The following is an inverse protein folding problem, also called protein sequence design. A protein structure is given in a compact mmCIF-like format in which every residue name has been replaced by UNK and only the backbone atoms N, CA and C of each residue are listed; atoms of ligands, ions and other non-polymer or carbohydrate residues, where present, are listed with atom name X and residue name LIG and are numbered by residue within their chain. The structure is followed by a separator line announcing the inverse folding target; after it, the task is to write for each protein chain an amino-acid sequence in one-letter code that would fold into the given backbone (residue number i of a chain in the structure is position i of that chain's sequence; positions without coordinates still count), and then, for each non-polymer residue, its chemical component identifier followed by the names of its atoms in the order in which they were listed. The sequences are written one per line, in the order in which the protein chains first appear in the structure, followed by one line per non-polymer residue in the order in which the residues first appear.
data_IF_703785106127
#
_entry.id   IF_703785106127
#
_cell.length_a   1.000
_cell.length_b   1.000
_cell.length_c   1.000
_cell.angle_alpha   90.00
_cell.angle_beta   90.00
_cell.angle_gamma   90.00
#
_symmetry.space_group_name_H-M   'P 1'
#
loop_
_entity.id
_entity.type
_entity.pdbx_description
1 polymer ?
#
# COMPACT_ATOMS: atom_id res chain seq x y z
N UNK A 1 -8.53 13.79 -5.93
CA UNK A 1 -9.68 13.99 -5.10
C UNK A 1 -9.67 13.58 -3.84
N UNK A 2 -10.47 13.23 -2.71
CA UNK A 2 -10.42 12.98 -1.57
C UNK A 2 -8.90 13.00 -0.09
N UNK A 3 -8.24 12.49 -1.05
CA UNK A 3 -6.77 12.94 -0.51
C UNK A 3 -5.92 13.86 -0.73
N UNK A 4 -4.81 14.10 0.21
CA UNK A 4 -3.57 15.06 -0.01
C UNK A 4 -2.43 14.29 0.41
N UNK A 5 -1.02 15.26 -0.19
CA UNK A 5 -0.08 14.92 -0.25
C UNK A 5 0.64 15.98 0.86
N UNK A 6 1.36 15.47 1.49
CA UNK A 6 2.67 16.25 1.47
C UNK A 6 4.39 15.20 0.91
N UNK A 7 4.86 16.31 0.05
CA UNK A 7 6.56 15.53 -0.48
C UNK A 7 7.34 16.62 0.49
N UNK A 8 7.89 15.25 0.22
CA UNK A 8 9.60 15.09 1.06
C UNK A 8 10.22 15.45 -0.47
N UNK A 9 10.79 16.64 -1.19
CA UNK A 9 11.81 17.11 -2.31
C UNK A 9 13.17 15.91 -2.64
N UNK A 10 13.84 16.11 -1.30
CA UNK A 10 14.77 15.56 -1.52
C UNK A 10 14.92 13.97 -1.21
N UNK A 11 14.05 13.17 -0.80
CA UNK A 11 13.50 12.10 -0.61
C UNK A 11 12.83 11.17 -1.90
N UNK A 12 12.35 12.47 -2.45
CA UNK A 12 11.76 12.26 -3.92
C UNK A 12 10.06 11.22 -3.61
N UNK A 13 9.73 11.67 -2.17
CA UNK A 13 8.99 10.72 -1.91
C UNK A 13 7.85 11.28 -1.23
N UNK A 14 6.61 10.69 -0.33
CA UNK A 14 5.58 11.67 0.62
C UNK A 14 6.28 11.31 1.79
N UNK A 15 6.04 12.07 2.45
CA UNK A 15 5.97 12.58 4.39
C UNK A 15 5.18 11.68 4.55
N UNK A 16 3.81 12.10 4.35
CA UNK A 16 2.70 11.74 4.85
C UNK A 16 1.35 11.94 3.62
N UNK A 17 0.54 10.94 3.56
CA UNK A 17 -0.90 11.30 2.63
C UNK A 17 -1.55 10.93 3.90
N UNK A 18 -2.85 11.51 3.23
CA UNK A 18 -4.16 11.77 4.08
C UNK A 18 -5.31 11.60 3.59
N UNK A 19 -5.70 10.36 3.43
CA UNK A 19 -7.22 10.12 2.71
C UNK A 19 -8.61 10.12 3.72
N UNK A 20 -9.38 10.49 2.91
CA UNK A 20 -10.74 10.59 4.05
C UNK A 20 -11.36 9.33 2.79
N UNK A 21 -12.07 8.53 3.81
CA UNK A 21 -13.13 7.36 3.43
C UNK A 21 -14.32 8.03 3.95
N UNK A 22 -15.35 7.79 2.72
CA UNK A 22 -17.08 7.60 3.11
C UNK A 22 -17.26 6.40 2.65
N UNK A 23 -17.48 5.59 3.87
CA UNK A 23 -18.20 3.84 3.79
C UNK A 23 -19.77 3.64 3.39
N UNK A 24 -20.30 5.23 3.52
CA UNK A 24 -21.55 5.14 2.63
C UNK A 24 -21.79 5.69 1.63
N UNK A 25 -21.09 5.97 0.77
CA UNK A 25 -20.64 6.46 -0.31
C UNK A 25 -19.49 6.02 -1.39
N UNK A 26 -18.50 4.68 -1.08
CA UNK A 26 -17.88 4.36 -1.61
C UNK A 26 -18.45 3.67 -2.83
N UNK A 27 -17.74 3.75 -3.77
CA UNK A 27 -17.76 3.13 -5.30
C UNK A 27 -16.74 2.00 -5.47
N UNK A 28 -17.13 1.02 -6.63
CA UNK A 28 -16.52 0.31 -7.25
C UNK A 28 -15.98 1.06 -8.57
N UNK A 29 -14.63 1.26 -8.82
CA UNK A 29 -14.15 1.84 -10.25
C UNK A 29 -13.45 0.70 -11.19
N UNK A 30 -14.46 0.22 -12.13
CA UNK A 30 -13.56 -0.77 -12.92
C UNK A 30 -12.58 -0.28 -13.61
N UNK A 31 -11.40 -1.23 -13.66
CA UNK A 31 -10.31 -0.67 -14.01
C UNK A 31 -9.83 -0.22 -15.97
N UNK A 32 -10.64 -1.58 -16.38
CA UNK A 32 -10.99 -1.20 -18.24
C UNK A 32 -11.60 -0.18 -18.33
N UNK A 33 -12.59 -0.17 -18.12
CA UNK A 33 -13.76 0.77 -18.82
C UNK A 33 -13.86 1.67 -17.87
N UNK A 34 -13.56 1.74 -17.01
CA UNK A 34 -13.97 3.03 -15.72
C UNK A 34 -15.47 3.39 -15.24
N UNK A 35 -16.58 2.18 -15.66
CA UNK A 35 -17.62 1.87 -15.52
C UNK A 35 -17.69 2.10 -13.78
N UNK A 36 -18.62 2.40 -12.92
CA UNK A 36 -19.23 2.83 -11.78
C UNK A 36 -19.91 1.62 -10.80
N UNK A 37 -19.67 0.82 -10.28
CA UNK A 37 -20.49 0.34 -9.47
C UNK A 37 -21.20 0.96 -8.28
N UNK A 38 -22.32 1.36 -8.08
CA UNK A 38 -23.07 1.71 -6.69
C UNK A 38 -22.89 0.70 -5.80
N UNK A 39 -22.72 0.63 -4.53
CA UNK A 39 -23.02 -0.30 -3.22
C UNK A 39 -22.70 -1.66 -3.84
N UNK A 40 -21.13 -1.33 -3.80
CA UNK A 40 -20.29 -2.93 -4.32
C UNK A 40 -20.12 -3.98 -3.25
N UNK A 41 -20.54 -5.05 -3.87
CA UNK A 41 -19.58 -6.27 -2.92
C UNK A 41 -17.96 -6.38 -2.57
N UNK A 42 -17.98 -6.64 -1.56
CA UNK A 42 -16.58 -6.90 -1.21
C UNK A 42 -15.31 -7.42 -2.57
N UNK A 43 -16.05 -8.13 -3.18
CA UNK A 43 -15.68 -8.45 -4.32
C UNK A 43 -15.25 -7.80 -5.06
N UNK A 44 -16.38 -6.50 -5.26
CA UNK A 44 -16.01 -5.69 -6.36
C UNK A 44 -15.10 -4.20 -5.66
N UNK A 45 -14.97 -4.10 -4.69
CA UNK A 45 -14.41 -3.52 -4.13
C UNK A 45 -12.54 -4.36 -3.76
N UNK A 46 -12.45 -5.30 -4.14
CA UNK A 46 -11.00 -6.12 -4.46
C UNK A 46 -10.66 -6.17 -2.98
N UNK A 47 -11.44 -6.11 -1.85
CA UNK A 47 -10.58 -6.29 -0.79
C UNK A 47 -10.39 -7.56 -0.18
N UNK A 48 -11.16 -8.56 -1.12
CA UNK A 48 -11.42 -9.83 -0.57
C UNK A 48 -10.18 -10.57 -1.31
N UNK A 49 -9.69 -10.07 -2.28
CA UNK A 49 -8.87 -10.85 -3.71
C UNK A 49 -7.44 -10.20 -3.20
N UNK A 50 -6.90 -11.49 -2.33
CA UNK A 50 -5.26 -11.34 -2.02
C UNK A 50 -4.28 -11.22 -3.40
N UNK A 51 -4.52 -11.82 -4.45
CA UNK A 51 -4.31 -11.89 -5.47
C UNK A 51 -4.26 -11.28 -6.48
N UNK A 52 -4.87 -9.86 -6.72
CA UNK A 52 -4.55 -8.95 -7.59
C UNK A 52 -3.64 -8.35 -8.11
N UNK A 53 -2.82 -8.68 -8.88
CA UNK A 53 -1.64 -8.42 -9.71
C UNK A 53 -1.82 -6.64 -9.61
N UNK A 54 -0.44 -6.35 -8.95
CA UNK A 54 -0.12 -5.06 -8.99
C UNK A 54 -0.34 -4.67 -10.61
N UNK A 55 -1.56 -4.04 -11.55
CA UNK A 55 -1.81 -3.83 -12.58
C UNK A 55 -0.85 -2.83 -13.14
N UNK A 56 -0.51 -2.90 -14.39
CA UNK A 56 0.22 -1.47 -14.85
C UNK A 56 -0.64 -0.43 -15.48
N UNK A 57 -1.47 -0.04 -14.41
CA UNK A 57 -1.91 1.02 -14.70
C UNK A 57 -1.08 1.69 -14.54
N UNK A 58 -1.03 3.18 -15.38
CA UNK A 58 -0.04 3.81 -16.11
C UNK A 58 0.53 4.84 -14.90
N UNK A 59 1.12 4.73 -13.48
CA UNK A 59 1.79 5.41 -13.05
C UNK A 59 2.36 6.98 -13.84
N UNK A 60 2.06 7.53 -13.27
CA UNK A 60 2.45 9.44 -13.93
C UNK A 60 2.97 10.20 -13.09
N UNK A 61 3.42 10.98 -13.80
CA UNK A 61 4.38 12.10 -12.71
C UNK A 61 3.00 13.08 -12.15
N UNK A 62 3.41 13.40 -11.84
CA UNK A 62 2.40 14.96 -10.74
C UNK A 62 2.77 16.45 -11.27
N UNK A 63 2.45 16.57 -12.35
CA UNK A 63 3.08 18.15 -13.06
C UNK A 63 3.19 19.21 -11.83
N UNK A 64 2.71 19.39 -10.94
CA UNK A 64 2.76 20.24 -9.81
C UNK A 64 4.12 20.29 -9.22
N UNK A 65 4.75 19.06 -8.97
CA UNK A 65 5.71 18.68 -8.41
C UNK A 65 6.94 18.70 -9.43
N UNK A 66 8.75 19.24 -9.46
CA UNK A 66 9.68 18.59 -10.45
C UNK A 66 10.14 17.59 -10.46
N UNK A 67 10.56 17.17 -11.26
CA UNK A 67 10.52 15.72 -11.79
C UNK A 67 12.11 15.06 -11.14
N UNK A 68 12.49 16.23 -10.71
CA UNK A 68 13.91 15.95 -9.65
C UNK A 68 13.14 15.81 -8.17
N UNK A 69 11.98 15.88 -7.75
CA UNK A 69 11.49 15.71 -6.97
C UNK A 69 10.49 14.92 -6.62
N UNK A 70 10.45 13.74 -6.93
CA UNK A 70 9.66 13.29 -7.14
C UNK A 70 10.31 11.42 -7.88
N UNK A 71 9.66 10.58 -7.34
CA UNK A 71 9.96 9.14 -8.07
C UNK A 71 9.69 8.99 -9.44
N UNK A 72 10.25 8.59 -10.46
CA UNK A 72 9.69 8.56 -12.13
C UNK A 72 9.32 7.40 -12.62
N UNK A 73 8.99 7.01 -13.98
CA UNK A 73 9.35 5.61 -14.60
C UNK A 73 10.17 4.69 -14.23
N UNK A 74 11.89 6.31 -14.88
CA UNK A 74 13.41 5.64 -14.15
C UNK A 74 13.64 4.71 -13.38
N UNK A 75 13.17 5.13 -12.03
CA UNK A 75 13.74 4.88 -10.72
C UNK A 75 12.90 2.85 -10.74
N UNK A 76 11.84 2.55 -11.54
CA UNK A 76 10.95 1.23 -11.07
C UNK A 76 11.47 0.38 -11.92
N UNK A 77 11.80 1.05 -13.61
CA UNK A 77 12.10 0.17 -14.72
C UNK A 77 13.57 -0.21 -14.64
N UNK A 78 13.68 -1.41 -15.32
CA UNK A 78 15.00 -1.95 -15.51
C UNK A 78 16.04 -2.10 -13.99
N UNK A 79 15.41 -2.61 -13.28
CA UNK A 79 16.14 -2.29 -12.16
C UNK A 79 17.09 -3.96 -12.15
N UNK A 80 18.10 -3.76 -11.39
CA UNK A 80 19.13 -5.07 -11.14
C UNK A 80 18.65 -5.69 -9.95
N UNK A 81 18.24 -7.02 -10.03
CA UNK A 81 17.86 -7.58 -8.86
C UNK A 81 18.82 -8.85 -8.97
N UNK A 82 19.62 -8.96 -7.62
CA UNK A 82 20.85 -9.80 -7.56
C UNK A 82 20.14 -11.15 -7.67
N UNK A 83 20.78 -12.44 -8.34
CA UNK A 83 20.32 -13.45 -8.73
C UNK A 83 19.28 -13.53 -9.67
N UNK A 84 18.89 -12.82 -10.13
CA UNK A 84 17.97 -12.50 -12.13
C UNK A 84 18.68 -11.73 -12.39
N UNK A 85 19.31 -11.88 -13.57
CA UNK A 85 19.82 -10.98 -14.15
C UNK A 85 19.23 -10.62 -15.71
N UNK A 86 18.54 -11.25 -15.86
CA UNK A 86 17.78 -11.62 -17.01
C UNK A 86 16.05 -10.45 -16.64
N UNK A 87 15.94 -8.98 -17.19
CA UNK A 87 14.96 -8.58 -16.99
C UNK A 87 13.59 -8.79 -17.35
N UNK A 88 13.57 -10.01 -18.41
CA UNK A 88 11.96 -10.82 -18.70
C UNK A 88 11.72 -11.90 -18.22
N UNK A 89 12.46 -12.30 -16.96
CA UNK A 89 12.89 -13.89 -17.04
C UNK A 89 11.43 -14.14 -15.83
N UNK A 90 11.37 -15.40 -15.89
CA UNK A 90 9.69 -15.40 -15.53
C UNK A 90 10.14 -15.56 -13.77
N UNK A 91 10.94 -16.20 -13.53
CA UNK A 91 11.96 -16.24 -12.05
C UNK A 91 11.90 -14.77 -11.14
N UNK A 92 11.56 -13.55 -12.63
CA UNK A 92 11.82 -11.95 -12.30
C UNK A 92 10.58 -11.11 -11.84
N UNK A 93 9.75 -12.13 -11.55
CA UNK A 93 8.12 -11.70 -11.69
C UNK A 93 7.86 -11.04 -9.89
N UNK A 94 8.88 -10.78 -9.24
CA UNK A 94 9.10 -10.54 -8.41
C UNK A 94 10.46 -9.01 -8.80
N UNK A 95 9.80 -7.55 -9.28
CA UNK A 95 10.37 -6.29 -9.23
C UNK A 95 10.78 -6.15 -7.93
N UNK A 96 12.36 -6.27 -7.73
CA UNK A 96 13.02 -5.75 -6.00
C UNK A 96 12.05 -4.32 -5.41
N UNK A 97 11.79 -3.33 -6.32
CA UNK A 97 10.80 -2.71 -5.57
C UNK A 97 9.58 -1.99 -6.54
N UNK A 98 8.37 -2.27 -6.06
CA UNK A 98 7.00 -2.05 -6.61
C UNK A 98 7.09 -1.11 -6.84
N UNK A 99 5.35 -0.45 -7.76
CA UNK A 99 4.65 0.76 -7.03
C UNK A 99 4.36 0.86 -5.63
N UNK A 100 4.23 0.66 -4.47
CA UNK A 100 3.61 0.45 -3.48
C UNK A 100 2.88 1.63 -3.23
N UNK A 101 1.23 1.96 -3.39
CA UNK A 101 0.42 2.57 -3.24
C UNK A 101 0.29 3.36 -1.73
N UNK A 102 0.46 4.18 -1.41
CA UNK A 102 0.48 5.24 0.62
C UNK A 102 -0.77 5.32 0.43
N UNK A 103 -1.78 6.10 -0.56
CA UNK A 103 -3.38 5.91 -0.28
C UNK A 103 -3.19 4.92 -1.20
N UNK A 104 -4.68 3.91 -1.03
CA UNK A 104 -5.35 2.93 -1.92
C UNK A 104 -5.53 3.66 -2.59
N UNK A 105 -5.86 2.78 -3.86
CA UNK A 105 -7.06 2.88 -5.11
C UNK A 105 -8.08 3.13 -4.80
N UNK A 106 -9.01 2.51 -4.22
CA UNK A 106 -10.41 2.12 -3.32
C UNK A 106 -10.72 3.43 -2.27
N UNK A 107 -9.43 3.81 -1.97
CA UNK A 107 -9.96 4.27 -0.12
C UNK A 107 -10.79 5.66 -0.99
N UNK A 108 -10.36 6.54 -2.03
CA UNK A 108 -10.68 8.05 -2.31
C UNK A 108 -12.13 7.59 -2.97
N UNK A 109 -12.54 6.37 -3.20
CA UNK A 109 -13.61 6.41 -4.12
C UNK A 109 -14.92 6.40 -3.89
N UNK A 110 -15.41 7.65 -3.55
CA UNK A 110 -16.38 7.58 -3.09
C UNK A 110 -17.01 8.99 -3.60
N UNK A 111 -18.36 9.52 -3.33
CA UNK A 111 -19.31 10.33 -4.07
C UNK A 111 -20.08 10.19 -5.13
N UNK A 112 -19.93 11.03 -5.83
CA UNK A 112 -20.44 10.91 -7.12
C UNK A 112 -19.68 10.28 -8.23
N UNK A 113 -19.90 9.75 -9.32
CA UNK A 113 -19.43 8.65 -10.36
C UNK A 113 -18.28 9.58 -10.89
N UNK A 114 -18.07 10.56 -11.09
CA UNK A 114 -17.03 11.53 -11.95
C UNK A 114 -16.15 12.15 -10.64
N UNK A 115 -16.61 12.03 -9.64
CA UNK A 115 -15.55 12.26 -8.21
C UNK A 115 -14.49 11.27 -8.03
N UNK A 116 -15.59 9.98 -7.82
CA UNK A 116 -15.01 8.58 -7.76
C UNK A 116 -14.17 8.17 -8.76
N UNK A 117 -14.37 8.26 -10.17
CA UNK A 117 -13.00 8.08 -10.84
C UNK A 117 -11.89 8.88 -10.85
N UNK A 118 -12.16 10.38 -10.78
CA UNK A 118 -11.22 11.36 -10.90
C UNK A 118 -9.89 11.19 -9.59
N UNK A 119 -10.84 10.39 -8.07
CA UNK A 119 -10.01 10.31 -7.01
C UNK A 119 -9.25 8.84 -6.99
N UNK A 120 -10.25 7.99 -7.95
CA UNK A 120 -9.56 6.55 -8.05
C UNK A 120 -7.93 6.84 -9.50
N UNK A 121 -8.46 7.80 -9.98
CA UNK A 121 -7.45 7.88 -10.84
C UNK A 121 -6.04 8.15 -10.87
N UNK A 122 -6.77 9.58 -9.58
CA UNK A 122 -5.77 10.40 -8.79
C UNK A 122 -4.60 9.70 -8.10
N UNK A 123 -5.13 8.29 -7.50
CA UNK A 123 -4.12 7.92 -6.86
C UNK A 123 -2.77 7.20 -7.64
N UNK A 124 -2.53 6.88 -9.16
CA UNK A 124 -1.58 6.61 -9.56
C UNK A 124 -0.89 7.54 -10.40
N UNK A 125 -0.58 8.92 -9.53
CA UNK A 125 0.60 9.24 -9.52
C UNK A 125 2.01 8.87 -8.84
N UNK A 126 3.05 8.92 -9.34
CA UNK A 126 4.22 8.57 -8.53
C UNK A 126 4.11 9.51 -6.95
N UNK A 127 4.26 10.56 -7.06
CA UNK A 127 3.65 11.22 -5.98
C UNK A 127 3.04 10.94 -4.65
N UNK A 128 2.59 9.17 -4.96
CA UNK A 128 1.51 8.82 -4.53
C UNK A 128 2.34 7.63 -4.17
N UNK A 129 3.24 6.94 -4.87
CA UNK A 129 3.70 5.61 -4.74
C UNK A 129 5.02 5.48 -3.87
N UNK A 130 5.12 4.71 -2.92
CA UNK A 130 6.99 4.55 -2.49
C UNK A 130 7.63 3.23 -3.00
N UNK A 131 9.14 3.17 -3.11
CA UNK A 131 9.12 1.53 -3.40
C UNK A 131 9.25 0.67 -2.01
N UNK A 132 8.45 -0.30 -2.19
CA UNK A 132 8.05 -1.43 -1.21
C UNK A 132 8.28 -2.72 -2.39
N UNK A 133 9.17 -3.68 -1.47
CA UNK A 133 9.48 -5.13 -2.06
C UNK A 133 8.41 -5.86 -2.50
N UNK A 134 8.70 -6.18 -3.26
CA UNK A 134 6.56 -7.14 -4.11
C UNK A 134 6.57 -8.23 -3.43
N UNK A 135 7.49 -9.06 -2.04
CA UNK A 135 7.02 -10.09 -1.16
C UNK A 135 6.39 -9.71 -0.14
N UNK A 136 6.10 -7.85 -0.20
CA UNK A 136 5.54 -7.59 1.00
C UNK A 136 4.47 -7.05 1.17
N UNK A 137 3.59 -6.51 -0.84
CA UNK A 137 2.73 -6.58 -1.21
C UNK A 137 2.10 -7.72 -1.45
N UNK A 138 2.61 -9.20 -1.52
CA UNK A 138 2.09 -10.55 -1.72
C UNK A 138 2.25 -11.48 -1.23
N UNK A 139 2.89 -11.48 0.38
CA UNK A 139 2.75 -12.27 1.05
C UNK A 139 4.27 -13.65 1.37
N UNK A 140 5.18 -14.08 2.02
CA UNK A 140 5.78 -15.31 1.98
C UNK A 140 5.45 -16.39 1.98
N UNK A 141 5.87 -17.38 1.74
CA UNK A 141 5.40 -18.69 1.17
C UNK A 141 6.25 -19.64 2.57
N UNK A 142 6.36 -19.30 3.20
CA UNK A 142 7.44 -19.66 4.61
C UNK A 142 6.52 -19.98 5.73
N UNK A 143 6.08 -21.85 5.85
CA UNK A 143 5.60 -22.24 6.88
C UNK A 143 6.33 -23.34 7.59
N UNK A 144 6.98 -22.52 9.01
CA UNK A 144 7.67 -23.42 9.84
C UNK A 144 6.90 -22.80 11.82
N UNK A 145 7.21 -23.89 12.34
CA UNK A 145 6.67 -23.32 13.89
C UNK A 145 7.98 -22.08 14.37
N UNK A 146 7.39 -21.18 14.69
CA UNK A 146 8.08 -19.80 14.88
C UNK A 146 8.91 -18.88 13.62
N UNK A 147 7.97 -19.42 12.45
CA UNK A 147 8.29 -18.62 11.12
C UNK A 147 7.26 -17.55 10.98
N UNK A 148 7.37 -16.22 10.68
CA UNK A 148 6.84 -15.11 10.50
C UNK A 148 6.19 -14.82 8.99
N UNK A 149 5.79 -16.49 8.96
CA UNK A 149 4.76 -16.70 7.21
C UNK A 149 3.54 -16.88 7.62
N UNK A 150 3.06 -15.59 7.05
CA UNK A 150 1.65 -15.08 6.77
C UNK A 150 1.79 -13.69 6.11
N UNK A 151 2.02 -12.86 7.19
CA UNK A 151 1.75 -11.53 6.90
C UNK A 151 1.46 -11.02 5.68
N UNK A 152 0.41 -10.42 5.86
CA UNK A 152 0.46 -9.54 4.31
C UNK A 152 0.01 -8.17 4.66
N UNK A 153 0.85 -7.04 4.24
CA UNK A 153 0.70 -5.24 4.42
C UNK A 153 -1.01 -5.14 3.93
N UNK A 154 -0.67 -6.39 2.35
CA UNK A 154 -1.97 -5.53 1.89
C UNK A 154 -3.56 -6.24 2.71
N UNK A 155 -3.28 -7.07 3.80
CA UNK A 155 -4.76 -7.59 4.36
C UNK A 155 -4.91 -6.64 5.45
N UNK A 156 -4.05 -5.72 6.24
CA UNK A 156 -4.03 -4.60 6.80
C UNK A 156 -4.43 -3.30 5.89
N UNK A 157 -4.30 -2.81 4.78
CA UNK A 157 -4.90 -2.13 3.97
C UNK A 157 -6.31 -2.30 3.41
N UNK A 158 -6.47 -3.60 3.12
CA UNK A 158 -8.05 -4.01 2.65
C UNK A 158 -8.88 -3.46 3.97
N UNK A 159 -8.49 -4.34 5.16
CA UNK A 159 -9.05 -3.58 6.56
C UNK A 159 -10.03 -2.80 7.33
N UNK A 160 -9.25 -1.44 6.54
CA UNK A 160 -9.97 -0.30 6.67
C UNK A 160 -10.53 0.24 6.05
N UNK A 161 -11.20 0.16 4.63
CA UNK A 161 -11.84 0.15 3.76
C UNK A 161 -13.23 -0.77 4.10
N UNK A 162 -12.93 -1.82 4.07
CA UNK A 162 -14.06 -3.22 4.63
C UNK A 162 -14.87 -2.83 5.77
N UNK A 163 -14.16 -2.52 7.13
CA UNK A 163 -14.64 -2.17 7.99
C UNK A 163 -15.71 -0.10 7.74
N UNK A 164 -14.98 0.72 6.84
CA UNK A 164 -15.44 1.65 6.66
C UNK A 164 -16.81 1.65 6.21
N UNK A 165 -16.49 0.68 4.87
CA UNK A 165 -17.72 0.17 3.88
C UNK A 165 -18.64 -0.73 4.56
N UNK A 166 -18.73 -1.79 5.32
CA UNK A 166 -19.28 -2.63 5.65
C UNK A 166 -20.38 -1.80 6.80
N UNK A 167 -19.70 -0.80 8.14
CA UNK A 167 -20.14 0.11 8.72
C UNK A 167 -20.56 1.21 8.68
N UNK A 168 -20.62 1.37 7.64
CA UNK A 168 -20.93 2.60 6.69
C UNK A 168 -20.16 4.08 7.25
N UNK A 169 -18.79 3.48 8.11
CA UNK A 169 -18.28 4.63 8.92
C UNK A 169 -17.57 5.75 7.84
N UNK A 170 -17.38 6.94 8.71
CA UNK A 170 -16.22 7.92 7.99
C UNK A 170 -14.93 7.47 8.49
N UNK A 171 -13.85 7.32 7.67
CA UNK A 171 -12.47 7.03 8.21
C UNK A 171 -11.58 7.88 7.78
N UNK A 172 -10.48 8.59 8.78
CA UNK A 172 -9.16 9.73 7.76
C UNK A 172 -8.03 8.37 8.30
N UNK A 173 -7.55 8.27 7.18
CA UNK A 173 -6.40 7.48 7.33
C UNK A 173 -5.06 8.82 6.83
N UNK A 174 -4.39 8.43 7.71
CA UNK A 174 -2.77 8.96 7.38
C UNK A 174 -1.75 7.60 6.71
N UNK A 175 -0.91 8.30 6.12
CA UNK A 175 -0.01 7.10 5.39
C UNK A 175 1.26 7.52 5.07
N UNK A 176 2.28 6.91 5.19
CA UNK A 176 3.68 7.33 4.71
C UNK A 176 5.07 6.63 5.06
N UNK A 177 5.81 6.40 4.69
CA UNK A 177 7.12 6.13 4.94
C UNK A 177 8.05 6.06 5.97
N UNK A 178 8.57 5.96 6.90
CA UNK A 178 9.92 6.06 7.76
C UNK A 178 11.03 6.38 7.00
N UNK A 179 11.70 7.83 7.37
CA UNK A 179 12.97 7.68 6.91
C UNK A 179 13.90 8.20 7.57
N UNK A 180 14.66 7.26 7.34
CA UNK A 180 16.03 7.12 8.42
C UNK A 180 17.03 7.75 7.77
N UNK A 181 18.04 7.81 8.46
CA UNK A 181 19.56 8.18 8.11
C UNK A 181 20.17 7.89 7.39
N UNK A 182 19.87 6.32 8.25
CA UNK A 182 20.90 5.08 7.33
C UNK A 182 19.51 4.12 6.36
N UNK A 183 18.94 4.58 5.61
CA UNK A 183 17.82 4.07 4.14
C UNK A 183 18.74 3.96 3.60
N UNK A 184 19.29 2.48 2.63
CA UNK A 184 20.05 2.53 2.12
C UNK A 184 20.04 3.27 0.78
N UNK A 185 21.48 3.71 -0.15
CA UNK A 185 21.37 4.43 -1.04
C UNK A 185 20.58 3.58 -1.93
N UNK A 186 20.24 3.88 -3.49
CA UNK A 186 19.37 3.49 -4.40
C UNK A 186 19.85 4.30 -5.56
N UNK A 187 19.55 3.70 -6.65
CA UNK A 187 19.47 4.45 -7.84
C UNK A 187 19.14 6.12 -7.91
N UNK A 188 19.59 6.58 -8.82
CA UNK A 188 19.69 8.16 -8.73
C UNK A 188 19.84 8.98 -7.60
N UNK A 189 20.69 8.60 -6.90
CA UNK A 189 20.59 9.25 -5.41
C UNK A 189 20.23 9.42 -4.06
N UNK A 190 18.77 8.21 -4.76
CA UNK A 190 17.83 8.34 -3.91
C UNK A 190 18.11 6.92 -2.70
N UNK A 191 17.75 7.41 -1.46
CA UNK A 191 17.29 6.23 -0.27
C UNK A 191 16.25 5.73 -0.11
N UNK A 192 16.20 4.39 0.08
CA UNK A 192 14.84 3.40 0.20
C UNK A 192 14.27 3.47 1.40
N UNK A 193 13.13 3.77 1.91
CA UNK A 193 12.84 3.93 3.19
C UNK A 193 12.19 2.37 3.53
N UNK A 194 12.55 1.82 4.68
CA UNK A 194 12.38 0.25 5.01
C UNK A 194 11.58 0.25 6.04
N UNK A 195 10.26 1.17 6.30
CA UNK A 195 9.05 1.04 7.38
C UNK A 195 8.17 2.24 6.52
N UNK A 196 7.10 1.34 6.94
CA UNK A 196 5.94 1.70 6.28
C UNK A 196 4.86 2.06 7.20
N UNK A 197 4.16 3.49 7.54
CA UNK A 197 2.85 3.63 8.61
C UNK A 197 1.57 3.82 8.26
N UNK A 198 0.65 3.41 8.93
CA UNK A 198 -0.83 4.04 8.73
C UNK A 198 -1.40 4.35 10.13
N UNK A 199 -1.71 5.49 9.95
CA UNK A 199 -2.93 5.62 11.38
C UNK A 199 -4.41 5.84 10.66
N UNK A 200 -5.16 5.04 11.18
CA UNK A 200 -6.74 5.11 10.73
C UNK A 200 -7.21 5.82 11.80
N UNK A 201 -8.47 7.00 11.66
CA UNK A 201 -8.64 7.30 12.35
C UNK A 201 -10.43 7.67 12.36
N UNK A 202 -11.49 7.29 13.51
CA UNK A 202 -12.98 7.40 12.86
C UNK A 202 -13.25 7.89 14.99
N UNK A 203 -14.42 8.15 14.49
CA UNK A 203 -15.53 8.50 15.57
C UNK A 203 -16.56 8.03 15.84
N UNK A 204 -16.65 7.79 16.93
CA UNK A 204 -18.01 6.99 17.69
C UNK A 204 -18.40 8.03 18.57
N UNK A 205 -19.61 6.81 19.38
CA UNK A 205 -20.33 7.75 20.52
C UNK A 205 -19.02 7.86 21.84
N UNK A 206 -18.27 7.09 21.64
CA UNK A 206 -17.05 7.53 23.07
C UNK A 206 -16.19 8.37 22.63
N UNK A 207 -15.70 8.66 21.49
CA UNK A 207 -15.26 9.81 21.08
C UNK A 207 -14.59 9.36 19.81
N UNK A 208 -12.88 10.23 19.84
CA UNK A 208 -11.87 9.88 18.90
C UNK A 208 -11.17 8.37 18.84
N UNK A 209 -11.25 7.53 18.07
CA UNK A 209 -11.10 5.92 17.60
C UNK A 209 -9.53 6.44 16.48
N UNK A 210 -8.17 5.56 17.44
CA UNK A 210 -7.40 5.12 16.16
C UNK A 210 -6.83 3.83 16.08
N UNK A 211 -6.58 3.67 14.63
CA UNK A 211 -5.60 2.44 14.78
C UNK A 211 -4.33 2.70 14.30
N UNK A 212 -3.06 2.25 14.66
CA UNK A 212 -1.84 2.82 14.52
C UNK A 212 -0.91 1.05 13.80
N UNK A 213 -0.26 1.20 12.79
CA UNK A 213 0.26 0.13 12.32
C UNK A 213 1.60 0.52 12.02
N UNK A 214 2.51 0.10 12.04
CA UNK A 214 3.96 0.19 11.63
C UNK A 214 4.55 -1.44 11.02
N UNK A 215 4.89 -1.33 9.56
CA UNK A 215 5.61 -2.54 8.87
C UNK A 215 6.99 -2.07 8.89
N UNK A 216 7.66 -2.87 8.90
CA UNK A 216 9.48 -3.18 8.71
C UNK A 216 9.14 -4.07 7.68
N UNK A 217 9.94 -3.72 5.92
CA UNK A 217 10.68 -4.48 5.18
C UNK A 217 11.83 -5.11 5.06
N UNK A 218 12.44 -4.72 6.02
CA UNK A 218 13.97 -5.25 6.02
C UNK A 218 13.99 -6.54 6.54
N UNK A 219 12.60 -7.77 7.61
CA UNK A 219 13.49 -8.69 7.29
C UNK A 219 12.96 -9.06 5.73
N UNK A 220 12.15 -8.97 4.94
CA UNK A 220 12.21 -9.60 3.61
C UNK A 220 13.20 -9.45 2.53
N UNK A 221 13.76 -8.32 2.81
CA UNK A 221 15.03 -7.75 2.34
C UNK A 221 16.21 -8.92 2.25
N UNK A 222 16.81 -9.03 3.88
CA UNK A 222 17.87 -10.45 4.61
C UNK A 222 17.26 -11.44 4.07
N UNK A 223 16.33 -11.61 3.73
CA UNK A 223 15.99 -13.27 3.52
C UNK A 223 15.55 -13.32 1.92
N UNK A 224 16.82 -13.36 1.62
CA UNK A 224 17.05 -13.74 0.14
C UNK A 224 18.54 -14.95 -0.51
N UNK A 225 17.49 -16.08 -0.36
CA UNK A 225 17.65 -17.16 -1.51
C UNK A 225 16.61 -18.55 -0.96
N UNK A 226 16.05 -18.74 -2.13
CA UNK A 226 15.24 -20.00 -2.21
C UNK A 226 14.11 -20.38 -1.85
N UNK A 227 12.94 -20.64 -2.73
CA UNK A 227 12.57 -21.60 -2.42
C UNK A 227 10.81 -21.76 -3.23
N UNK A 228 10.84 -22.17 -4.14
CA UNK A 228 8.78 -22.93 -4.47
C UNK A 228 8.56 -24.18 -3.78
N UNK A 229 6.97 -23.77 -3.04
CA UNK A 229 6.88 -24.95 -2.99
C UNK A 229 5.23 -24.86 -3.08
N UNK A 230 4.59 -26.01 -3.36
CA UNK A 230 2.95 -25.83 -4.16
C UNK A 230 2.31 -25.85 -2.61
N UNK A 231 0.66 -25.61 -1.97
CA UNK A 231 -0.52 -25.08 -1.74
C UNK A 231 -1.01 -25.05 -1.15
N UNK A 232 -2.58 -24.61 -1.78
CA UNK A 232 -3.75 -24.21 -1.52
C UNK A 232 -4.43 -23.49 -0.24
N UNK A 233 -5.35 -22.55 -0.59
CA UNK A 233 -6.68 -22.28 -0.06
C UNK A 233 -7.23 -21.83 1.42
N UNK A 234 -8.05 -20.53 1.54
CA UNK A 234 -9.36 -20.43 1.92
C UNK A 234 -9.50 -20.05 3.35
N UNK A 235 -10.00 -18.75 3.46
CA UNK A 235 -11.42 -18.10 3.96
C UNK A 235 -11.16 -17.96 5.47
N UNK A 236 -12.36 -17.07 5.98
CA UNK A 236 -12.77 -16.01 7.11
C UNK A 236 -12.03 -16.91 8.85
N UNK A 237 -11.31 -16.30 9.30
CA UNK A 237 -11.11 -16.37 10.98
C UNK A 237 -10.48 -15.59 11.56
N UNK A 238 -10.79 -15.14 12.82
CA UNK A 238 -10.03 -14.60 13.73
C UNK A 238 -8.42 -14.26 13.93
N UNK A 239 -7.74 -15.47 12.78
CA UNK A 239 -6.18 -15.23 12.20
C UNK A 239 -6.40 -13.47 11.78
N UNK A 240 -7.19 -12.77 11.66
CA UNK A 240 -7.33 -11.75 11.23
C UNK A 240 -6.82 -10.21 11.83
N UNK A 241 -7.03 -10.81 13.37
CA UNK A 241 -6.31 -9.82 14.36
C UNK A 241 -5.28 -10.17 14.58
N UNK A 242 -4.84 -11.43 14.56
CA UNK A 242 -3.49 -11.95 14.58
C UNK A 242 -2.41 -11.42 13.59
N UNK A 243 -3.25 -11.55 12.44
CA UNK A 243 -2.22 -10.90 10.90
C UNK A 243 -2.09 -8.92 11.30
N UNK A 244 -2.83 -8.72 11.85
CA UNK A 244 -2.46 -7.52 12.46
C UNK A 244 -1.92 -7.13 13.32
N UNK A 245 -2.49 -7.69 14.20
CA UNK A 245 -1.46 -7.49 15.57
C UNK A 245 0.15 -7.75 15.84
N UNK A 246 0.30 -7.88 14.29
CA UNK A 246 1.70 -8.05 14.50
C UNK A 246 2.40 -6.87 13.65
N UNK A 247 1.82 -5.78 13.07
CA UNK A 247 2.27 -4.48 12.65
C UNK A 247 1.54 -3.13 13.82
N UNK A 248 0.73 -3.85 14.77
CA UNK A 248 0.11 -3.11 15.62
C UNK A 248 1.21 -1.91 16.38
N UNK A 249 0.93 -0.79 16.29
CA UNK A 249 2.03 0.11 16.64
C UNK A 249 1.11 1.22 17.41
N UNK A 250 1.25 2.57 18.42
CA UNK A 250 0.66 3.27 19.03
C UNK A 250 1.11 4.48 18.01
N UNK A 251 0.50 5.89 17.94
CA UNK A 251 0.33 7.01 17.17
C UNK A 251 1.43 7.88 18.00
N UNK A 252 2.00 7.75 19.36
CA UNK A 252 3.26 7.94 19.91
C UNK A 252 4.29 7.52 19.23
N UNK A 253 4.24 6.44 19.03
CA UNK A 253 5.24 5.58 18.30
C UNK A 253 5.67 5.85 16.91
N UNK A 254 4.28 6.14 16.08
CA UNK A 254 5.04 6.64 14.93
C UNK A 254 5.22 8.29 14.51
N UNK A 255 5.16 8.58 16.04
CA UNK A 255 5.83 10.29 15.76
C UNK A 255 6.67 10.83 16.41
N UNK A 256 7.27 9.70 17.26
CA UNK A 256 8.62 9.36 17.69
C UNK A 256 9.56 8.76 16.15
N UNK A 257 8.99 8.29 15.00
CA UNK A 257 9.75 8.28 13.78
C UNK A 257 9.70 9.20 13.06
N UNK A 258 8.68 10.14 12.72
CA UNK A 258 8.32 10.71 11.51
C UNK A 258 8.49 12.03 11.92
#
# INVERSE_FOLDING_TARGET
HHFSILMNADRRLAFVTACNIDGSRTKAVNREDKTVIDNPSLVELGVESISGSEASDAFRPDRRIDLGEQMTQEFYSSQNVPGFPVAKSKERIARMFQKGHITLRGDPAWGVDQEAVAAERDTFFYTNAAPQVGFFNQGSSLDHPGSKGKLRWRAVETYVLRNAYTTRGRVTVFAGPVFHQDDPPYRFESHVPLKFWKIALWSDQAGLRAIALLADQKPVLEVMPEAFGERAEAFDDPLEIARVSEFLSTVAEIEELT
#
